data_IF_492711644165
#
_entry.id   IF_492711644165
#
_cell.length_a   1.000
_cell.length_b   1.000
_cell.length_c   1.000
_cell.angle_alpha   90.00
_cell.angle_beta   90.00
_cell.angle_gamma   90.00
#
_symmetry.space_group_name_H-M   'P 1'
#
loop_
_entity.id
_entity.type
_entity.pdbx_description
1 polymer ?
#
# COMPACT_ATOMS: atom_id res chain seq x y z
N UNK A 1 30.75 -8.70 15.10
CA UNK A 1 30.91 -7.21 14.05
C UNK A 1 29.75 -6.12 14.67
N UNK A 2 30.09 -4.65 14.74
CA UNK A 2 29.46 -3.92 15.38
C UNK A 2 28.80 -2.99 14.53
N UNK A 3 27.53 -2.54 13.86
CA UNK A 3 26.95 -1.93 13.45
C UNK A 3 26.15 -0.75 13.90
N UNK A 4 26.12 0.50 13.39
CA UNK A 4 24.59 1.50 13.57
C UNK A 4 24.04 1.05 13.20
N UNK A 5 22.66 1.17 14.15
CA UNK A 5 21.63 1.19 13.69
C UNK A 5 20.56 2.46 14.59
N UNK A 6 19.85 3.16 13.58
CA UNK A 6 18.80 4.06 13.59
C UNK A 6 17.31 3.74 13.83
N UNK A 7 16.70 4.09 15.05
CA UNK A 7 15.49 4.05 15.58
C UNK A 7 14.60 5.13 15.64
N UNK A 8 13.44 5.15 15.52
CA UNK A 8 12.73 6.39 15.11
C UNK A 8 11.14 5.50 15.17
N UNK A 9 10.23 6.47 15.27
CA UNK A 9 9.01 6.55 15.18
C UNK A 9 8.49 6.82 13.66
N UNK A 10 7.47 6.03 13.27
CA UNK A 10 6.71 6.47 12.11
C UNK A 10 4.99 6.12 12.24
N UNK A 11 3.97 7.16 12.08
CA UNK A 11 2.48 7.08 11.59
C UNK A 11 2.35 6.76 9.94
N UNK A 12 2.91 6.70 9.18
CA UNK A 12 2.77 6.87 8.30
C UNK A 12 2.15 5.21 8.18
N UNK A 13 1.27 4.54 6.65
CA UNK A 13 0.58 3.62 6.47
C UNK A 13 1.82 2.84 6.43
N UNK A 14 1.10 1.44 6.76
CA UNK A 14 2.44 -0.10 6.13
C UNK A 14 2.41 -0.10 4.97
N UNK A 15 1.70 0.26 4.46
CA UNK A 15 1.88 0.16 2.66
C UNK A 15 1.99 1.84 1.90
N UNK A 16 2.33 2.62 2.39
CA UNK A 16 2.99 3.58 1.99
C UNK A 16 4.41 3.74 1.22
N UNK A 17 4.63 4.04 0.52
CA UNK A 17 6.28 3.44 0.03
C UNK A 17 7.19 4.44 0.10
N UNK A 18 6.80 5.84 0.49
CA UNK A 18 7.42 6.98 1.67
C UNK A 18 6.98 7.16 2.78
N UNK A 19 7.71 6.75 3.66
CA UNK A 19 7.27 7.50 5.24
C UNK A 19 8.18 8.22 6.06
N UNK A 20 7.37 8.70 6.71
CA UNK A 20 8.22 10.44 6.83
C UNK A 20 8.17 9.29 8.86
N UNK A 21 9.50 9.47 8.99
CA UNK A 21 10.42 8.60 10.24
C UNK A 21 11.08 9.89 10.38
N UNK A 22 10.79 9.63 12.04
CA UNK A 22 11.10 10.89 13.23
C UNK A 22 12.52 9.99 13.92
N UNK A 23 13.65 10.41 13.27
CA UNK A 23 14.63 9.51 14.43
C UNK A 23 15.08 9.90 16.14
N UNK A 24 14.74 9.13 16.85
CA UNK A 24 14.99 9.16 18.08
C UNK A 24 16.36 9.27 18.89
N UNK A 25 16.83 7.99 18.34
CA UNK A 25 18.03 7.38 18.83
C UNK A 25 19.02 6.56 17.88
N UNK A 26 20.30 6.55 17.53
CA UNK A 26 21.06 5.62 16.96
C UNK A 26 21.73 4.95 17.77
N UNK A 27 22.06 4.02 17.73
CA UNK A 27 22.93 3.24 18.91
C UNK A 27 23.38 2.21 18.05
N UNK A 28 24.59 1.35 18.42
CA UNK A 28 25.42 -0.01 18.08
C UNK A 28 24.81 -1.18 18.52
N UNK A 29 24.52 -1.70 17.19
CA UNK A 29 24.19 -2.86 17.44
C UNK A 29 24.70 -4.01 17.17
N UNK A 30 24.93 -5.74 17.73
CA UNK A 30 25.47 -6.14 17.41
C UNK A 30 24.46 -7.60 16.81
N UNK A 31 24.76 -8.82 15.88
CA UNK A 31 24.42 -9.61 15.96
C UNK A 31 24.95 -10.81 16.99
N UNK A 32 23.94 -11.52 17.14
CA UNK A 32 24.15 -12.49 18.63
C UNK A 32 24.29 -13.71 17.69
N UNK A 33 23.25 -14.21 17.30
CA UNK A 33 23.20 -15.41 16.20
C UNK A 33 23.46 -15.39 15.16
N UNK A 34 23.07 -16.00 14.10
CA UNK A 34 22.21 -16.01 12.72
C UNK A 34 21.52 -15.67 12.69
N UNK A 35 21.30 -14.46 11.71
CA UNK A 35 19.83 -13.45 12.16
C UNK A 35 19.69 -13.34 10.34
N UNK A 36 18.39 -13.84 10.05
CA UNK A 36 17.83 -13.33 8.45
C UNK A 36 17.66 -12.20 8.34
N UNK A 37 18.44 -11.82 6.67
CA UNK A 37 17.90 -10.09 6.59
C UNK A 37 16.47 -9.36 6.55
N UNK A 38 15.62 -10.60 6.49
CA UNK A 38 14.62 -10.29 6.45
C UNK A 38 13.50 -9.86 7.57
N UNK A 39 13.95 -11.19 8.49
CA UNK A 39 13.28 -10.43 10.47
C UNK A 39 14.58 -10.69 11.16
N UNK A 40 15.23 -9.62 10.95
CA UNK A 40 16.66 -10.15 11.93
C UNK A 40 16.50 -10.12 13.37
N UNK A 41 17.03 -9.96 14.16
CA UNK A 41 17.11 -10.06 15.67
C UNK A 41 18.57 -9.34 16.01
N UNK A 42 18.46 -8.69 16.67
CA UNK A 42 20.11 -7.60 17.06
C UNK A 42 19.94 -7.23 18.84
N UNK A 43 21.61 -7.36 19.11
CA UNK A 43 21.53 -7.04 20.17
C UNK A 43 21.85 -5.45 20.46
N UNK A 44 20.91 -4.76 20.76
CA UNK A 44 21.50 -3.53 20.94
C UNK A 44 21.59 -2.54 22.32
N UNK A 45 23.01 -1.54 22.48
CA UNK A 45 23.68 -1.00 23.24
C UNK A 45 22.24 0.14 23.93
N UNK A 46 21.12 -0.22 24.38
CA UNK A 46 20.14 0.62 24.66
C UNK A 46 18.92 -0.22 25.53
N UNK A 47 18.65 0.86 26.87
CA UNK A 47 17.38 0.07 27.67
C UNK A 47 16.40 0.29 26.55
N UNK A 48 15.44 -0.68 27.03
CA UNK A 48 14.11 -0.85 26.31
C UNK A 48 13.51 0.24 26.92
N UNK A 49 13.16 0.75 28.18
CA UNK A 49 12.37 2.10 27.97
C UNK A 49 13.00 3.25 27.11
N UNK A 50 13.98 3.40 26.46
CA UNK A 50 14.42 4.12 25.19
C UNK A 50 13.96 3.70 23.87
N UNK A 51 13.79 2.12 24.01
CA UNK A 51 13.41 2.19 22.35
C UNK A 51 11.90 1.91 22.25
N UNK A 52 10.99 1.83 23.59
CA UNK A 52 9.96 1.71 23.80
C UNK A 52 8.81 2.33 23.17
N UNK A 53 9.51 3.68 22.80
CA UNK A 53 8.50 4.50 21.83
C UNK A 53 9.07 4.44 20.04
N UNK A 54 9.77 3.50 19.70
CA UNK A 54 10.07 3.34 18.66
C UNK A 54 9.44 2.42 17.83
N UNK A 55 8.70 2.54 16.77
CA UNK A 55 8.28 1.05 15.92
C UNK A 55 8.82 1.00 14.52
N UNK A 56 10.34 1.67 14.42
CA UNK A 56 10.66 1.64 13.00
C UNK A 56 12.10 1.38 13.03
N UNK A 57 12.73 1.00 12.44
CA UNK A 57 14.72 1.01 12.61
C UNK A 57 15.22 0.34 10.90
N UNK A 58 16.22 1.75 11.26
CA UNK A 58 16.91 1.52 9.61
C UNK A 58 18.21 0.68 10.03
N UNK A 59 18.88 -0.35 9.10
CA UNK A 59 20.08 -1.10 9.42
C UNK A 59 20.50 -0.41 8.26
N UNK A 60 21.48 0.49 8.26
CA UNK A 60 22.48 0.99 6.52
C UNK A 60 23.29 -0.34 6.37
N UNK A 61 23.86 -1.02 7.74
CA UNK A 61 24.63 -2.04 7.26
C UNK A 61 24.18 -3.32 6.02
N UNK A 62 22.88 -3.35 6.36
CA UNK A 62 21.36 -4.16 5.36
C UNK A 62 20.81 -3.85 4.25
N UNK A 63 21.35 -2.06 4.48
CA UNK A 63 20.67 -1.68 3.25
C UNK A 63 18.96 -1.86 3.48
N UNK A 64 18.58 -1.57 4.54
CA UNK A 64 17.27 -1.82 4.56
C UNK A 64 16.38 -1.74 5.82
N UNK A 65 15.24 -0.91 5.84
CA UNK A 65 14.29 -0.46 6.78
C UNK A 65 13.53 -1.85 7.03
N UNK A 66 13.02 -1.43 8.89
CA UNK A 66 12.59 -2.47 9.38
C UNK A 66 11.41 -1.41 9.91
N UNK A 67 9.90 -2.97 10.43
CA UNK A 67 8.88 -2.30 11.42
C UNK A 67 9.27 -3.13 12.45
N UNK A 68 9.47 -2.78 13.90
CA UNK A 68 10.34 -3.27 15.13
C UNK A 68 8.82 -4.45 15.39
N UNK A 69 8.95 -5.28 15.68
CA UNK A 69 8.09 -6.47 15.78
C UNK A 69 8.49 -6.51 17.43
N UNK A 70 9.44 -6.92 18.44
CA UNK A 70 9.20 -7.22 19.46
C UNK A 70 10.65 -6.48 19.88
N UNK A 71 10.60 -5.84 21.00
CA UNK A 71 11.60 -5.66 21.78
C UNK A 71 11.69 -6.11 23.84
N UNK A 72 12.87 -7.28 23.45
CA UNK A 72 13.08 -7.90 25.03
C UNK A 72 14.01 -7.17 25.35
N UNK A 73 14.05 -6.68 26.89
CA UNK A 73 15.06 -6.43 27.93
C UNK A 73 15.71 -7.54 28.16
N UNK A 74 17.06 -7.26 27.75
CA UNK A 74 18.42 -8.37 28.42
C UNK A 74 18.61 -7.85 29.68
N UNK A 75 19.23 -6.56 29.74
CA UNK A 75 19.95 -6.06 31.09
C UNK A 75 19.33 -4.25 30.98
N UNK A 76 20.04 -3.98 31.82
CA UNK A 76 19.39 -2.45 31.92
C UNK A 76 19.82 -1.53 30.57
N UNK A 77 20.81 -1.64 30.40
CA UNK A 77 21.59 -1.58 29.28
C UNK A 77 21.55 -1.99 27.95
N UNK A 78 20.96 -3.03 27.73
CA UNK A 78 21.09 -3.80 26.70
C UNK A 78 19.42 -4.61 26.16
N UNK A 79 19.43 -4.36 24.99
CA UNK A 79 17.81 -4.78 24.46
C UNK A 79 18.36 -5.60 23.38
N UNK A 80 17.31 -6.96 23.14
CA UNK A 80 17.03 -7.46 22.10
C UNK A 80 16.04 -6.75 20.94
N UNK A 81 16.64 -6.49 20.22
CA UNK A 81 15.25 -6.21 19.11
C UNK A 81 14.77 -6.71 17.64
N UNK A 82 13.75 -7.97 17.48
CA UNK A 82 13.28 -8.11 16.21
C UNK A 82 12.29 -6.81 15.37
N UNK A 83 12.87 -7.31 14.29
CA UNK A 83 11.89 -6.89 12.90
C UNK A 83 11.73 -7.57 11.93
N UNK A 84 10.62 -6.83 11.03
CA UNK A 84 10.40 -7.39 9.94
C UNK A 84 10.44 -6.28 8.82
N UNK A 85 11.46 -6.64 7.56
CA UNK A 85 11.80 -6.06 6.77
C UNK A 85 10.22 -5.10 6.16
N UNK A 86 10.67 -3.91 5.60
CA UNK A 86 9.76 -2.68 4.98
C UNK A 86 10.33 -2.87 3.66
N UNK A 87 9.73 -3.94 2.68
CA UNK A 87 10.41 -3.86 1.52
C UNK A 87 9.95 -2.64 0.79
N UNK A 88 8.63 -2.38 0.90
CA UNK A 88 8.18 -1.00 -0.21
C UNK A 88 9.23 0.56 0.38
N UNK A 89 9.28 0.49 1.65
CA UNK A 89 10.08 1.66 1.80
C UNK A 89 11.80 1.61 1.45
N UNK A 90 12.21 0.33 1.60
CA UNK A 90 13.61 -0.12 0.82
C UNK A 90 13.88 -0.07 0.03
N UNK A 91 12.97 -0.46 -0.74
CA UNK A 91 13.07 -0.66 -2.91
C UNK A 91 12.19 0.69 -3.14
N UNK A 92 11.46 1.81 -2.75
CA UNK A 92 11.02 2.43 -3.49
C UNK A 92 11.70 3.58 -4.27
N UNK A 93 12.70 3.63 -4.52
CA UNK A 93 13.51 3.90 -5.80
C UNK A 93 13.28 3.33 -7.00
N UNK A 94 13.95 1.84 -6.61
CA UNK A 94 13.54 1.24 -7.48
C UNK A 94 11.88 1.09 -8.42
N UNK A 95 10.83 1.16 -7.27
CA UNK A 95 9.41 0.90 -7.39
C UNK A 95 9.17 2.18 -8.48
N UNK A 96 9.76 3.21 -7.89
CA UNK A 96 9.51 4.34 -8.65
C UNK A 96 9.96 4.13 -10.68
N UNK A 97 11.10 3.75 -10.64
CA UNK A 97 11.82 4.17 -11.58
C UNK A 97 11.18 2.89 -12.65
N UNK A 98 10.30 2.25 -11.92
CA UNK A 98 9.92 1.17 -12.71
C UNK A 98 8.95 1.68 -13.86
N UNK A 99 8.86 1.13 -15.42
CA UNK A 99 7.69 1.80 -16.20
C UNK A 99 6.31 1.38 -16.18
N UNK A 100 5.45 1.81 -15.89
CA UNK A 100 3.97 1.51 -15.69
C UNK A 100 2.86 2.01 -16.88
N UNK A 101 2.17 1.18 -17.28
CA UNK A 101 0.83 2.28 -17.90
C UNK A 101 -0.40 2.55 -16.73
N UNK A 102 -0.91 3.33 -16.78
CA UNK A 102 -1.52 4.00 -15.90
C UNK A 102 -2.83 4.49 -16.57
N UNK A 103 -4.11 4.04 -16.67
CA UNK A 103 -5.20 4.21 -17.12
C UNK A 103 -6.19 4.98 -16.02
N UNK A 104 -6.45 6.24 -16.15
CA UNK A 104 -7.94 6.57 -15.44
C UNK A 104 -8.88 6.93 -15.72
N UNK A 105 -10.24 6.91 -15.42
CA UNK A 105 -11.29 6.79 -15.90
C UNK A 105 -11.86 8.55 -15.26
N UNK A 106 -12.23 9.95 -16.03
CA UNK A 106 -12.59 11.21 -15.75
C UNK A 106 -13.75 10.65 -15.35
N UNK A 107 -14.57 9.41 -15.63
CA UNK A 107 -16.05 9.24 -14.72
C UNK A 107 -16.08 7.94 -13.75
N UNK A 108 -17.25 8.67 -12.94
CA UNK A 108 -17.06 7.15 -12.38
C UNK A 108 -17.14 5.59 -12.87
N UNK A 109 -17.49 5.49 -14.42
CA UNK A 109 -17.91 4.59 -15.03
C UNK A 109 -17.33 4.58 -16.32
N UNK A 110 -16.44 3.62 -16.78
CA UNK A 110 -15.99 3.14 -18.09
C UNK A 110 -16.22 2.23 -18.61
N UNK A 111 -16.45 1.68 -19.98
CA UNK A 111 -16.65 0.86 -20.10
C UNK A 111 -15.53 -0.22 -21.06
N UNK A 112 -14.46 1.05 -21.46
CA UNK A 112 -12.96 0.68 -21.88
C UNK A 112 -11.78 0.46 -21.17
N UNK A 113 -12.51 0.64 -19.16
CA UNK A 113 -11.16 0.69 -18.49
C UNK A 113 -11.22 -0.54 -17.55
N UNK A 114 -10.81 -1.73 -17.90
CA UNK A 114 -10.74 -3.30 -17.57
C UNK A 114 -9.75 -3.33 -17.12
N UNK A 115 -9.00 -2.89 -15.46
CA UNK A 115 -8.47 -2.79 -14.78
C UNK A 115 -8.49 -4.04 -13.35
N UNK A 116 -7.82 -5.13 -13.55
CA UNK A 116 -8.62 -6.41 -12.39
C UNK A 116 -8.20 -5.64 -11.68
N UNK A 117 -7.03 -4.70 -10.85
CA UNK A 117 -6.79 -4.33 -9.97
C UNK A 117 -8.38 -3.34 -8.70
N UNK A 118 -9.04 -3.17 -9.72
CA UNK A 118 -9.77 -2.36 -9.07
C UNK A 118 -11.44 -3.00 -9.45
N UNK A 119 -11.60 -3.62 -8.10
CA UNK A 119 -13.00 -4.40 -8.37
C UNK A 119 -14.22 -3.26 -8.18
N UNK A 120 -14.77 -3.09 -9.74
CA UNK A 120 -15.66 -2.04 -9.92
C UNK A 120 -17.06 -2.98 -9.38
N UNK A 121 -17.93 -2.44 -8.75
CA UNK A 121 -19.22 -2.73 -8.14
C UNK A 121 -20.03 -2.93 -9.57
N UNK A 122 -20.16 -3.60 -10.13
CA UNK A 122 -21.51 -3.60 -11.50
C UNK A 122 -22.87 -4.01 -10.53
N UNK A 123 -23.37 -2.68 -10.80
CA UNK A 123 -24.71 -2.89 -10.64
C UNK A 123 -25.80 -2.81 -11.91
N UNK A 124 -25.74 -4.07 -11.69
CA UNK A 124 -26.90 -4.28 -13.11
C UNK A 124 -28.01 -3.93 -13.02
N UNK A 125 -28.54 -2.75 -12.75
CA UNK A 125 -30.12 -2.18 -13.23
C UNK A 125 -30.93 -2.82 -14.23
N UNK A 126 -32.30 -3.50 -13.85
CA UNK A 126 -32.89 -4.22 -15.31
C UNK A 126 -34.44 -3.37 -14.56
N UNK A 127 -34.61 -2.79 -16.00
CA UNK A 127 -35.91 -2.11 -16.34
C UNK A 127 -37.02 -2.51 -16.87
N UNK A 128 -37.93 -3.00 -16.36
CA UNK A 128 -39.16 -3.92 -17.17
C UNK A 128 -39.89 -3.29 -17.21
N UNK A 129 -40.39 -3.02 -18.71
CA UNK A 129 -41.81 -1.92 -18.89
C UNK A 129 -42.47 -2.85 -19.52
N UNK A 130 -43.76 -2.62 -18.57
CA UNK A 130 -44.81 -3.40 -19.55
C UNK A 130 -45.49 -2.82 -20.42
N UNK A 131 -46.14 -2.85 -21.41
CA UNK A 131 -46.61 -2.66 -22.63
C UNK A 131 -48.32 -2.12 -22.30
N UNK A 132 -49.17 -1.51 -22.45
CA UNK A 132 -50.42 -2.03 -22.04
C UNK A 132 -51.19 -2.60 -22.78
N UNK A 133 -50.72 -2.78 -24.21
CA UNK A 133 -51.02 -3.15 -25.44
C UNK A 133 -50.58 -4.50 -26.07
N UNK A 134 -51.69 -5.50 -26.22
CA UNK A 134 -50.73 -6.86 -27.33
C UNK A 134 -50.08 -6.25 -28.61
N UNK A 135 -48.74 -6.88 -29.04
CA UNK A 135 -48.26 -6.34 -30.05
C UNK A 135 -49.78 -7.13 -31.32
N UNK A 136 -49.42 -5.96 -32.10
CA UNK A 136 -50.64 -6.21 -33.22
C UNK A 136 -49.93 -6.93 -34.44
N UNK A 137 -50.94 -7.85 -35.00
CA UNK A 137 -50.34 -9.00 -36.05
C UNK A 137 -49.43 -8.82 -36.96
N UNK A 138 -49.43 -7.38 -36.90
CA UNK A 138 -48.13 -6.49 -38.31
C UNK A 138 -46.89 -6.16 -37.49
N UNK A 139 -45.71 -6.89 -38.09
CA UNK A 139 -44.66 -6.86 -37.44
C UNK A 139 -43.89 -5.65 -37.49
N UNK A 140 -44.12 -4.96 -36.51
CA UNK A 140 -43.07 -4.07 -36.29
C UNK A 140 -41.89 -4.56 -35.61
N UNK A 141 -41.00 -3.98 -35.83
CA UNK A 141 -39.65 -3.83 -35.40
C UNK A 141 -39.04 -2.61 -34.41
N UNK A 142 -39.27 -2.53 -33.17
CA UNK A 142 -39.08 -1.46 -32.26
C UNK A 142 -37.76 -1.77 -32.05
N UNK A 143 -36.51 -1.05 -32.60
CA UNK A 143 -35.35 -0.73 -32.25
C UNK A 143 -35.39 -0.09 -30.66
N UNK A 144 -34.92 -0.57 -29.85
CA UNK A 144 -34.78 -0.12 -28.72
C UNK A 144 -33.15 0.81 -28.71
N UNK A 145 -32.94 1.44 -28.97
CA UNK A 145 -31.50 2.13 -28.55
C UNK A 145 -31.40 2.80 -27.14
N UNK A 146 -30.51 1.82 -26.19
CA UNK A 146 -30.06 2.37 -24.67
C UNK A 146 -28.96 3.17 -25.38
N UNK A 147 -29.18 4.32 -25.41
CA UNK A 147 -27.87 6.05 -25.13
C UNK A 147 -27.55 5.62 -23.88
N UNK A 148 -26.61 5.20 -23.91
CA UNK A 148 -26.22 6.09 -22.04
C UNK A 148 -26.24 7.43 -21.71
N UNK A 149 -26.66 7.70 -20.75
CA UNK A 149 -27.14 8.88 -20.66
C UNK A 149 -25.53 9.57 -20.17
N UNK A 150 -24.84 10.61 -20.26
CA UNK A 150 -23.93 10.97 -19.88
C UNK A 150 -22.59 11.41 -20.87
N UNK A 151 -22.66 11.97 -22.05
CA UNK A 151 -22.44 12.64 -23.33
C UNK A 151 -22.78 13.86 -23.62
N UNK A 152 -23.23 14.62 -22.73
CA UNK A 152 -23.60 16.33 -23.82
C UNK A 152 -22.81 16.36 -24.80
N UNK A 153 -22.92 16.35 -25.91
CA UNK A 153 -21.97 17.05 -26.72
C UNK A 153 -21.38 18.45 -26.06
N UNK A 154 -20.31 18.49 -26.14
CA UNK A 154 -19.34 19.82 -25.76
C UNK A 154 -19.46 20.64 -26.91
N UNK A 155 -20.02 21.93 -26.51
CA UNK A 155 -20.50 23.01 -27.71
C UNK A 155 -19.07 23.17 -28.55
N UNK A 156 -18.59 23.20 -29.90
CA UNK A 156 -17.54 23.16 -30.45
C UNK A 156 -17.09 24.97 -30.37
N UNK A 157 -16.84 25.37 -29.60
CA UNK A 157 -15.79 26.56 -29.80
C UNK A 157 -14.64 26.99 -30.26
#
# INVERSE_FOLDING_TARGET
>A
MAFTVSFGTTNSEKRALTKSVSTVVSVTGTLRNESSVINPSILVQASAGTLSGCNYMEIPTFGRKYFITDIVAVSDKLSMVSGHCDVLATYASQIRQNQAILSRSANNWNLYLNDGSFKVTNKTRVSCQKFPGEFSDHSSIIMVTVCQDGVEPQPNT
#
